data_IF_767628894575
#
_entry.id   IF_767628894575
#
_cell.length_a   1.000
_cell.length_b   1.000
_cell.length_c   1.000
_cell.angle_alpha   90.00
_cell.angle_beta   90.00
_cell.angle_gamma   90.00
#
_symmetry.space_group_name_H-M   'P 1'
#
loop_
_entity.id
_entity.type
_entity.pdbx_description
1 polymer ?
#
# COMPACT_ATOMS: atom_id res chain seq x y z
N UNK A 1 104.26 20.84 -43.23
CA UNK A 1 103.38 19.50 -44.35
C UNK A 1 102.04 20.45 -44.16
N UNK A 2 100.96 20.62 -45.58
CA UNK A 2 99.75 20.48 -45.78
C UNK A 2 98.89 19.36 -45.13
N UNK A 3 97.57 19.54 -45.26
CA UNK A 3 96.51 20.46 -45.68
C UNK A 3 95.15 20.27 -44.52
N UNK A 4 94.23 21.04 -44.88
CA UNK A 4 92.56 20.98 -45.26
C UNK A 4 91.71 20.16 -44.25
N UNK A 5 90.70 21.43 -43.36
CA UNK A 5 89.08 21.56 -43.74
C UNK A 5 88.13 20.28 -43.41
N UNK A 6 87.57 20.41 -42.71
CA UNK A 6 86.11 20.91 -43.05
C UNK A 6 85.00 21.19 -41.68
N UNK A 7 84.13 22.00 -41.81
CA UNK A 7 83.08 22.22 -41.41
C UNK A 7 81.84 21.91 -41.82
N UNK A 8 81.02 21.75 -40.10
CA UNK A 8 80.00 21.21 -40.36
C UNK A 8 79.16 22.04 -39.69
N UNK A 9 78.12 23.32 -40.70
CA UNK A 9 77.23 24.20 -40.14
C UNK A 9 75.93 23.41 -40.12
N UNK A 10 75.24 23.28 -39.12
CA UNK A 10 73.89 23.03 -39.13
C UNK A 10 72.66 24.49 -38.98
N UNK A 11 71.96 23.84 -40.34
CA UNK A 11 71.05 25.36 -40.63
C UNK A 11 69.75 26.19 -39.45
N UNK A 12 69.82 25.54 -37.98
CA UNK A 12 68.89 25.63 -37.47
C UNK A 12 68.67 26.66 -35.59
N UNK A 13 69.92 27.52 -35.73
CA UNK A 13 70.16 28.02 -34.71
C UNK A 13 69.77 29.50 -35.03
N UNK A 14 68.27 29.78 -35.08
CA UNK A 14 68.17 31.49 -34.37
C UNK A 14 68.75 31.87 -33.30
N UNK A 15 69.51 32.99 -32.94
CA UNK A 15 69.71 33.51 -31.60
C UNK A 15 68.23 34.19 -31.03
N UNK A 16 68.12 33.74 -29.95
CA UNK A 16 67.03 33.81 -29.61
C UNK A 16 67.14 35.52 -28.96
N UNK A 17 65.96 35.78 -29.28
CA UNK A 17 65.03 37.10 -29.26
C UNK A 17 65.61 37.97 -27.89
N UNK A 18 65.22 39.20 -27.44
CA UNK A 18 65.21 39.68 -26.32
C UNK A 18 64.44 39.12 -25.27
N UNK A 19 63.05 39.18 -25.48
CA UNK A 19 62.39 38.57 -24.86
C UNK A 19 62.32 37.09 -23.95
N UNK A 20 62.66 36.53 -24.70
CA UNK A 20 63.27 34.74 -23.83
C UNK A 20 64.56 35.10 -22.94
N UNK A 21 65.12 35.41 -23.39
CA UNK A 21 66.41 35.67 -22.18
C UNK A 21 65.28 36.38 -21.07
N UNK A 22 64.40 37.23 -20.75
CA UNK A 22 63.80 37.81 -19.92
C UNK A 22 63.13 36.78 -19.29
N UNK A 23 61.92 36.38 -19.56
CA UNK A 23 61.42 35.10 -19.43
C UNK A 23 62.27 33.94 -18.68
N UNK A 24 63.71 33.90 -19.33
CA UNK A 24 64.37 32.47 -18.61
C UNK A 24 64.61 33.98 -17.22
N UNK A 25 65.18 35.09 -17.09
CA UNK A 25 65.44 35.77 -16.17
C UNK A 25 64.25 36.10 -14.89
N UNK A 26 63.05 35.99 -15.36
CA UNK A 26 62.14 35.96 -14.54
C UNK A 26 61.75 34.48 -14.05
N UNK A 27 62.28 33.49 -14.71
CA UNK A 27 61.90 31.84 -13.99
C UNK A 27 62.81 31.72 -13.00
N UNK A 28 64.21 32.52 -13.77
CA UNK A 28 65.16 32.19 -12.62
C UNK A 28 65.41 33.02 -11.54
N UNK A 29 64.98 33.96 -11.32
CA UNK A 29 64.29 34.78 -10.26
C UNK A 29 63.59 34.12 -9.29
N UNK A 30 62.32 33.60 -9.66
CA UNK A 30 60.95 32.51 -9.00
C UNK A 30 62.35 31.55 -8.19
N UNK A 31 62.76 31.13 -8.64
CA UNK A 31 63.73 29.83 -8.12
C UNK A 31 64.57 30.14 -7.38
N UNK A 32 65.36 31.48 -7.27
CA UNK A 32 66.13 31.72 -6.51
C UNK A 32 66.19 33.04 -5.25
N UNK A 33 64.62 33.08 -4.94
CA UNK A 33 63.83 33.91 -3.92
C UNK A 33 64.28 33.65 -2.91
N UNK A 34 65.02 33.96 -2.15
CA UNK A 34 65.65 33.51 -0.41
C UNK A 34 64.57 32.29 -0.04
N UNK A 35 65.22 31.29 -0.19
CA UNK A 35 65.15 29.71 0.83
C UNK A 35 65.72 30.09 2.26
N UNK A 36 64.40 31.38 2.65
CA UNK A 36 64.68 31.39 4.36
C UNK A 36 63.43 30.27 4.78
N UNK A 37 64.12 29.44 5.74
CA UNK A 37 63.20 28.50 6.35
C UNK A 37 62.14 28.83 7.01
N UNK A 38 60.72 28.44 6.84
CA UNK A 38 59.72 29.05 7.65
C UNK A 38 59.83 29.57 9.19
N UNK A 39 59.39 30.27 9.61
CA UNK A 39 59.53 30.97 11.23
C UNK A 39 59.55 29.20 11.58
N UNK A 40 60.33 28.61 12.55
CA UNK A 40 60.03 27.89 13.11
C UNK A 40 58.38 27.81 14.13
N UNK A 41 58.38 29.53 14.42
CA UNK A 41 56.95 29.61 15.03
C UNK A 41 55.47 29.55 14.27
N UNK A 42 56.38 30.08 12.97
CA UNK A 42 55.40 29.83 11.94
C UNK A 42 54.68 28.13 11.81
N UNK A 43 55.57 27.43 11.38
CA UNK A 43 55.46 25.89 11.55
C UNK A 43 54.79 25.19 12.68
N UNK A 44 55.27 25.96 13.77
CA UNK A 44 54.52 25.46 15.27
C UNK A 44 52.73 25.98 15.20
N UNK A 45 52.67 26.99 14.88
CA UNK A 45 51.06 27.79 14.65
C UNK A 45 50.41 27.04 13.27
N UNK A 46 51.17 26.13 12.48
CA UNK A 46 50.85 26.04 11.28
C UNK A 46 50.22 23.89 11.78
N UNK A 47 51.24 23.63 12.76
CA UNK A 47 50.93 22.20 13.48
C UNK A 47 50.00 22.23 14.60
N UNK A 48 49.83 23.46 15.62
CA UNK A 48 48.93 23.56 16.51
C UNK A 48 47.25 24.08 15.60
N UNK A 49 47.31 24.45 14.47
CA UNK A 49 46.31 25.10 13.76
C UNK A 49 46.04 23.50 13.44
N UNK A 50 46.55 22.59 12.68
CA UNK A 50 46.41 21.26 11.81
C UNK A 50 45.74 20.74 13.27
N UNK A 51 46.60 20.45 14.36
CA UNK A 51 45.86 19.80 15.52
C UNK A 51 44.56 20.02 16.46
N UNK A 52 44.59 21.64 16.50
CA UNK A 52 43.34 22.32 16.49
C UNK A 52 42.17 22.11 15.68
N UNK A 53 42.16 21.72 14.09
CA UNK A 53 41.72 20.95 12.89
C UNK A 53 41.41 19.28 13.04
N UNK A 54 42.56 18.82 13.55
CA UNK A 54 42.42 17.39 14.03
C UNK A 54 41.69 16.87 14.74
N UNK A 55 41.51 17.77 16.04
CA UNK A 55 40.40 17.84 16.62
C UNK A 55 38.83 18.27 16.63
N UNK A 56 38.48 18.82 15.68
CA UNK A 56 37.17 18.24 14.77
C UNK A 56 36.82 17.48 14.09
N UNK A 57 38.09 16.69 13.90
CA UNK A 57 37.19 15.38 13.30
C UNK A 57 37.08 14.25 13.99
N UNK A 58 37.65 14.64 15.38
CA UNK A 58 37.46 13.56 16.53
C UNK A 58 35.42 13.25 16.90
N UNK A 59 35.30 12.30 16.67
CA UNK A 59 33.46 11.57 16.88
C UNK A 59 32.43 12.17 15.80
N UNK A 60 32.57 12.17 14.71
CA UNK A 60 31.92 11.12 13.80
C UNK A 60 31.45 9.80 14.47
N UNK A 61 30.31 9.70 15.50
CA UNK A 61 30.07 8.11 15.26
C UNK A 61 29.38 7.79 14.34
N UNK A 62 30.54 6.80 13.58
CA UNK A 62 29.80 6.24 12.50
C UNK A 62 28.41 5.57 13.20
N UNK A 63 27.25 5.96 13.05
CA UNK A 63 26.05 5.58 12.81
C UNK A 63 25.63 4.19 12.17
N UNK A 64 25.97 3.25 12.88
CA UNK A 64 25.99 1.40 11.83
C UNK A 64 24.54 1.60 11.16
N UNK A 65 24.46 1.33 10.03
CA UNK A 65 23.66 1.36 8.94
C UNK A 65 22.61 1.69 9.45
N UNK A 66 21.29 1.98 9.52
CA UNK A 66 19.65 1.79 9.49
C UNK A 66 19.15 1.43 8.39
N UNK A 67 18.53 0.24 8.66
CA UNK A 67 18.16 -0.32 7.11
C UNK A 67 16.75 -0.28 7.70
N UNK A 68 15.70 -0.81 6.60
CA UNK A 68 14.56 -0.81 6.61
C UNK A 68 13.56 -2.33 6.18
N UNK A 69 13.20 -2.64 7.40
CA UNK A 69 12.53 -4.06 7.19
C UNK A 69 11.02 -4.33 7.82
N UNK A 70 10.21 -4.99 7.35
CA UNK A 70 9.01 -5.37 7.28
C UNK A 70 8.68 -5.47 8.52
N UNK A 71 7.82 -4.89 9.15
CA UNK A 71 6.87 -5.42 10.77
C UNK A 71 6.10 -5.89 10.16
N UNK A 72 4.74 -5.36 9.13
CA UNK A 72 3.49 -5.58 9.20
C UNK A 72 3.54 -5.62 7.50
N UNK A 73 2.91 -6.72 6.68
CA UNK A 73 2.80 -6.66 5.48
C UNK A 73 1.48 -7.66 5.68
N UNK A 74 0.30 -6.99 5.23
CA UNK A 74 -1.14 -7.44 5.54
C UNK A 74 -1.91 -7.66 4.25
N UNK A 75 -2.20 -8.22 3.48
CA UNK A 75 -3.03 -7.97 2.14
C UNK A 75 -4.55 -8.99 2.52
N UNK A 76 -5.62 -8.41 2.28
CA UNK A 76 -6.74 -9.68 2.50
C UNK A 76 -7.89 -9.09 1.34
N UNK A 77 -8.30 -9.89 1.31
CA UNK A 77 -9.71 -10.50 0.38
C UNK A 77 -10.72 -9.41 0.26
N UNK A 78 -10.74 -8.45 1.45
CA UNK A 78 -11.60 -7.30 1.50
C UNK A 78 -10.83 -6.25 1.15
N UNK A 79 -9.64 -6.38 0.58
CA UNK A 79 -8.90 -4.95 0.28
C UNK A 79 -8.82 -4.63 1.08
N UNK A 80 -8.22 -4.98 2.51
CA UNK A 80 -7.36 -4.21 3.53
C UNK A 80 -5.72 -4.42 3.01
N UNK A 81 -5.34 -3.29 2.78
CA UNK A 81 -3.89 -3.69 2.70
C UNK A 81 -3.06 -2.98 3.50
N UNK A 82 -2.29 -3.19 4.18
CA UNK A 82 -1.64 -2.73 5.86
C UNK A 82 0.29 -3.19 5.31
N UNK A 83 0.90 -2.06 5.08
CA UNK A 83 1.89 -2.15 5.00
C UNK A 83 3.45 -1.06 6.00
N UNK A 84 3.62 -1.66 6.93
CA UNK A 84 4.07 -1.16 8.02
C UNK A 84 5.29 -1.14 8.54
N UNK A 85 6.45 -0.75 8.26
CA UNK A 85 8.09 -1.41 8.28
C UNK A 85 8.29 -1.13 9.38
N UNK A 86 10.31 -1.24 10.06
CA UNK A 86 10.58 -0.94 11.15
C UNK A 86 11.80 -0.50 10.50
N UNK A 87 12.65 0.56 11.36
CA UNK A 87 13.90 0.81 11.30
C UNK A 87 14.57 -0.16 12.22
N UNK A 88 15.50 -1.09 11.38
CA UNK A 88 16.53 -1.95 12.26
C UNK A 88 18.17 -1.10 12.18
N UNK A 89 18.56 -1.41 13.74
CA UNK A 89 19.58 -1.34 13.48
C UNK A 89 20.56 -2.51 13.97
N UNK A 90 22.07 -2.59 13.97
CA UNK A 90 22.40 -3.85 14.30
C UNK A 90 22.68 -3.93 15.94
N UNK A 91 22.23 -5.82 16.48
CA UNK A 91 21.84 -5.72 17.85
C UNK A 91 23.14 -4.93 18.87
N UNK A 92 24.08 -5.09 18.64
CA UNK A 92 25.16 -3.93 19.77
C UNK A 92 24.82 -2.80 19.62
N UNK A 93 24.11 -1.98 18.86
CA UNK A 93 24.01 -0.71 18.58
C UNK A 93 22.54 -0.15 19.60
N UNK A 94 23.18 1.18 20.41
CA UNK A 94 21.78 1.43 20.85
C UNK A 94 20.91 2.18 19.69
N UNK A 95 19.55 2.14 19.92
CA UNK A 95 19.16 3.12 18.67
C UNK A 95 19.12 4.50 18.92
N UNK A 96 18.97 5.23 17.67
CA UNK A 96 19.13 6.75 18.02
C UNK A 96 17.79 7.41 18.47
N UNK A 97 17.51 8.52 18.43
CA UNK A 97 16.25 9.26 18.97
C UNK A 97 15.72 9.26 17.80
N UNK A 98 16.42 9.17 16.45
CA UNK A 98 15.13 9.29 15.29
C UNK A 98 14.64 8.04 15.17
N UNK A 99 15.61 6.97 15.47
CA UNK A 99 15.38 5.34 14.78
C UNK A 99 14.22 5.00 16.20
N UNK A 100 13.92 5.41 17.42
CA UNK A 100 13.46 5.11 18.65
C UNK A 100 11.82 5.76 18.18
N UNK A 101 12.07 7.37 18.07
CA UNK A 101 10.95 8.26 17.48
C UNK A 101 9.49 7.93 16.30
N UNK A 102 10.22 7.29 15.28
CA UNK A 102 10.26 6.53 14.14
C UNK A 102 9.47 5.31 14.31
N UNK A 103 10.38 4.44 15.26
CA UNK A 103 9.11 3.09 15.24
C UNK A 103 8.36 3.18 16.27
N UNK A 104 8.47 4.08 17.11
CA UNK A 104 6.99 4.93 18.01
C UNK A 104 5.94 5.13 16.85
N UNK A 105 6.10 6.10 15.96
CA UNK A 105 5.05 6.58 15.60
C UNK A 105 4.94 5.31 14.49
N UNK A 106 5.48 4.03 13.69
CA UNK A 106 4.74 2.88 13.06
C UNK A 106 4.10 2.59 13.56
N UNK A 107 4.40 1.99 15.46
CA UNK A 107 3.94 1.38 16.00
C UNK A 107 2.76 1.86 16.64
N UNK A 108 2.32 3.24 16.36
CA UNK A 108 0.93 4.09 16.40
C UNK A 108 0.64 3.63 15.59
N UNK A 109 0.76 3.86 14.43
CA UNK A 109 0.10 4.07 12.88
C UNK A 109 -0.55 2.25 12.95
N UNK A 110 0.66 1.72 13.68
CA UNK A 110 0.23 -0.01 13.22
C UNK A 110 -1.24 -0.47 14.13
N UNK A 111 -1.38 0.92 15.56
CA UNK A 111 -2.28 0.57 16.10
C UNK A 111 -3.91 0.61 15.96
N UNK A 112 -3.89 1.87 14.84
CA UNK A 112 -5.41 2.24 14.20
C UNK A 112 -5.26 1.30 13.36
N UNK A 113 -4.59 0.45 12.74
CA UNK A 113 -5.05 -1.24 12.00
C UNK A 113 -5.57 -2.32 12.93
N UNK A 114 -5.12 -2.03 14.08
CA UNK A 114 -5.28 -3.39 14.69
C UNK A 114 -6.25 -4.28 14.92
N UNK A 115 -7.58 -4.24 14.46
CA UNK A 115 -8.74 -4.44 14.74
C UNK A 115 -9.11 -5.19 13.45
N UNK A 116 -8.36 -4.63 12.24
CA UNK A 116 -8.13 -5.54 10.90
C UNK A 116 -7.43 -6.52 11.19
N UNK A 117 -6.42 -6.27 11.60
CA UNK A 117 -5.00 -7.13 11.39
C UNK A 117 -5.60 -8.13 12.83
N UNK A 118 -6.34 -7.86 13.97
CA UNK A 118 -7.22 -8.68 14.75
C UNK A 118 -7.78 -9.61 14.28
N UNK A 119 -8.77 -9.28 12.49
CA UNK A 119 -9.97 -9.78 12.39
C UNK A 119 -11.19 -9.36 12.75
N UNK A 120 -11.25 -8.65 14.02
CA UNK A 120 -12.55 -7.97 14.94
C UNK A 120 -12.76 -6.96 14.18
N UNK A 121 -13.59 -6.78 13.17
CA UNK A 121 -14.54 -5.71 12.42
C UNK A 121 -16.01 -5.38 12.77
N UNK A 122 -16.00 -5.91 14.07
CA UNK A 122 -17.36 -5.07 14.71
C UNK A 122 -17.35 -4.04 15.75
N UNK A 123 -17.11 -2.55 15.37
CA UNK A 123 -17.01 -1.22 15.96
C UNK A 123 -15.25 -0.30 15.35
N UNK A 124 -14.65 -0.61 15.35
CA UNK A 124 -13.28 0.10 14.46
C UNK A 124 -14.50 1.35 14.03
N UNK A 125 -13.49 2.42 14.12
CA UNK A 125 -13.43 3.81 13.60
C UNK A 125 -13.15 3.84 12.24
N UNK A 126 -12.64 2.64 11.55
CA UNK A 126 -12.18 2.17 10.18
C UNK A 126 -13.17 1.43 10.02
N UNK A 127 -13.49 1.16 8.54
CA UNK A 127 -14.36 0.47 7.30
C UNK A 127 -13.74 -0.73 7.61
N UNK A 128 -14.73 -1.80 7.21
CA UNK A 128 -14.61 -3.19 7.26
C UNK A 128 -14.11 -3.82 6.30
N UNK A 129 -13.54 -2.93 5.34
CA UNK A 129 -13.05 -3.42 4.13
C UNK A 129 -12.14 -1.93 3.11
N UNK A 130 -11.19 -2.52 2.36
CA UNK A 130 -10.71 -1.76 2.05
C UNK A 130 -10.20 -0.06 2.11
N UNK A 131 -9.34 -0.79 3.16
CA UNK A 131 -8.49 0.08 4.02
C UNK A 131 -6.93 0.00 3.20
N UNK A 132 -6.51 1.09 3.07
CA UNK A 132 -5.35 0.85 2.47
C UNK A 132 -3.96 2.28 3.56
N UNK A 133 -3.09 1.60 3.72
CA UNK A 133 -1.90 2.24 4.38
C UNK A 133 -0.14 1.17 3.84
N UNK A 134 -0.30 2.21 2.75
CA UNK A 134 0.63 1.97 1.55
C UNK A 134 1.84 2.22 1.56
N UNK A 135 2.88 1.69 1.43
CA UNK A 135 4.71 2.14 1.83
C UNK A 135 5.10 2.81 0.23
N UNK A 136 5.96 3.58 0.33
CA UNK A 136 6.16 3.95 -0.77
C UNK A 136 7.62 4.65 -0.03
N UNK A 137 8.96 3.97 0.35
CA UNK A 137 10.10 4.10 0.82
C UNK A 137 10.92 4.38 -0.07
N UNK A 138 11.40 5.31 0.41
CA UNK A 138 12.98 5.83 -0.90
C UNK A 138 14.27 6.10 0.46
N UNK A 139 15.61 5.71 -0.12
CA UNK A 139 16.69 6.02 0.54
C UNK A 139 17.64 7.18 -0.68
N UNK A 140 17.66 8.38 0.18
CA UNK A 140 19.24 9.21 -0.44
C UNK A 140 20.11 8.96 -0.01
N UNK A 141 21.00 9.57 0.03
CA UNK A 141 22.51 9.73 0.82
C UNK A 141 22.32 10.00 2.24
N UNK A 142 21.31 11.02 2.56
CA UNK A 142 21.27 11.01 3.93
C UNK A 142 19.65 11.06 4.27
N UNK A 143 18.70 10.85 3.66
CA UNK A 143 17.64 10.49 4.47
C UNK A 143 17.18 8.59 4.18
N UNK A 144 16.38 8.25 5.13
CA UNK A 144 15.58 7.39 4.77
C UNK A 144 14.02 7.79 4.66
N UNK A 145 13.16 8.01 3.95
CA UNK A 145 11.77 8.54 3.38
C UNK A 145 10.97 7.45 3.63
N UNK A 146 9.83 7.48 4.62
CA UNK A 146 8.77 6.60 4.46
C UNK A 146 7.51 7.29 4.26
N UNK A 147 7.12 7.18 3.31
CA UNK A 147 5.46 7.63 2.75
C UNK A 147 4.46 6.79 2.57
N UNK A 148 3.93 7.10 2.94
CA UNK A 148 2.63 5.82 3.30
C UNK A 148 1.44 6.84 2.98
N UNK A 149 0.99 5.93 1.97
CA UNK A 149 -0.57 6.47 1.05
C UNK A 149 -1.98 5.71 1.80
N UNK A 150 -2.90 6.63 2.30
CA UNK A 150 -3.47 5.90 3.15
C UNK A 150 -4.98 6.32 2.88
N UNK A 151 -6.22 5.04 3.02
CA UNK A 151 -7.40 5.66 2.43
C UNK A 151 -8.11 4.39 3.34
N UNK A 152 -9.60 4.85 2.83
CA UNK A 152 -10.30 3.94 3.97
C UNK A 152 -11.52 4.34 2.71
N UNK A 153 -12.19 2.96 2.78
CA UNK A 153 -13.28 3.23 2.01
C UNK A 153 -14.88 3.97 3.34
N UNK A 154 -16.09 4.75 2.53
CA UNK A 154 -16.81 5.39 3.03
C UNK A 154 -18.09 4.77 1.94
N UNK A 155 -18.33 5.64 0.85
CA UNK A 155 -19.43 5.22 0.15
C UNK A 155 -19.42 6.17 -1.37
N UNK A 156 -18.59 7.09 -1.64
CA UNK A 156 -18.66 7.59 -3.01
C UNK A 156 -17.54 8.07 -3.39
N UNK A 157 -16.63 8.86 -2.87
CA UNK A 157 -14.98 9.07 -3.61
C UNK A 157 -14.30 8.88 -2.02
N UNK A 158 -13.41 8.32 -2.18
CA UNK A 158 -12.59 8.38 -0.92
C UNK A 158 -11.34 9.56 -1.29
N UNK A 159 -10.60 9.97 -0.12
CA UNK A 159 -9.26 10.88 -0.61
C UNK A 159 -7.94 10.29 0.15
N UNK A 160 -7.55 9.66 -1.05
CA UNK A 160 -5.97 9.39 -0.41
C UNK A 160 -5.45 10.54 0.61
N UNK A 161 -4.93 10.01 1.75
CA UNK A 161 -4.33 11.12 2.61
C UNK A 161 -2.61 10.27 2.57
N UNK A 162 -1.79 11.08 2.99
CA UNK A 162 -0.08 11.39 3.55
C UNK A 162 0.35 10.79 4.71
N UNK A 163 0.76 10.01 4.90
CA UNK A 163 1.81 10.23 6.80
C UNK A 163 3.00 9.84 6.14
N UNK A 164 3.93 10.75 6.67
CA UNK A 164 5.25 10.44 6.40
C UNK A 164 6.33 10.63 7.19
N UNK A 165 7.49 10.01 7.31
CA UNK A 165 8.47 9.87 8.46
C UNK A 165 9.80 9.60 7.53
N UNK A 166 10.36 10.89 8.61
CA UNK A 166 12.06 11.21 7.42
C UNK A 166 13.15 11.16 8.84
N UNK A 167 13.34 9.78 8.21
CA UNK A 167 15.41 9.83 9.14
C UNK A 167 16.09 10.49 8.49
N UNK A 168 17.04 11.11 9.02
CA UNK A 168 17.95 12.08 8.45
C UNK A 168 19.30 11.16 9.06
N UNK A 169 20.48 10.23 8.40
CA UNK A 169 20.96 9.34 8.45
C UNK A 169 22.06 10.13 9.42
N UNK A 170 22.43 11.20 8.87
CA UNK A 170 23.93 11.93 9.67
C UNK A 170 23.42 12.58 10.85
N UNK A 171 22.49 12.81 11.36
CA UNK A 171 22.44 13.70 12.75
C UNK A 171 21.84 12.35 13.69
N UNK A 172 21.12 11.38 12.96
CA UNK A 172 20.23 9.70 13.83
C UNK A 172 18.92 10.72 14.09
N UNK A 173 18.58 11.92 13.76
CA UNK A 173 17.30 12.58 13.91
C UNK A 173 15.95 12.52 13.01
N UNK A 174 14.72 12.54 13.54
CA UNK A 174 13.87 12.53 12.76
C UNK A 174 13.28 13.92 11.97
N UNK A 175 13.33 14.10 10.75
CA UNK A 175 13.39 15.37 10.24
C UNK A 175 11.67 15.65 10.51
N UNK A 176 11.53 16.82 11.44
CA UNK A 176 9.84 17.43 11.25
C UNK A 176 9.12 18.08 9.97
N UNK A 177 8.13 18.39 10.05
CA UNK A 177 7.59 18.69 9.08
C UNK A 177 7.91 20.50 9.11
N UNK A 178 7.91 21.30 10.19
CA UNK A 178 8.50 22.52 10.34
C UNK A 178 9.94 22.59 10.18
N UNK A 179 10.97 21.75 10.51
CA UNK A 179 12.02 21.70 9.81
C UNK A 179 12.17 21.52 8.41
N UNK A 180 11.38 21.25 7.39
CA UNK A 180 11.18 20.63 6.01
C UNK A 180 11.05 21.84 5.55
N UNK A 181 9.63 22.55 5.89
CA UNK A 181 9.28 24.02 5.34
C UNK A 181 10.83 24.81 6.04
N UNK A 182 11.05 24.86 6.73
CA UNK A 182 12.19 26.17 6.91
C UNK A 182 13.08 25.50 6.25
N UNK A 183 13.69 24.53 5.64
CA UNK A 183 14.88 24.39 4.89
C UNK A 183 14.43 25.04 3.56
N UNK A 184 12.86 24.64 2.60
CA UNK A 184 12.12 25.26 1.80
C UNK A 184 11.67 26.51 1.84
N UNK A 185 12.15 27.35 3.16
CA UNK A 185 11.82 28.90 3.02
C UNK A 185 10.31 28.97 2.95
N UNK A 186 9.59 28.14 3.24
CA UNK A 186 7.82 28.29 2.70
C UNK A 186 7.27 27.87 4.35
N UNK A 187 6.03 28.56 4.90
CA UNK A 187 5.35 28.53 5.73
C UNK A 187 4.20 27.46 4.75
N UNK A 188 3.43 26.54 5.96
CA UNK A 188 2.06 25.64 5.84
C UNK A 188 1.13 26.54 4.96
N UNK A 189 0.76 28.11 5.32
CA UNK A 189 -0.13 28.86 4.68
C UNK A 189 0.54 29.44 3.23
N UNK A 190 1.87 29.62 3.08
CA UNK A 190 2.43 30.01 1.73
C UNK A 190 1.89 29.20 0.69
N UNK A 191 1.96 27.63 1.05
CA UNK A 191 2.12 26.21 0.23
C UNK A 191 0.64 26.65 0.19
N UNK A 192 -0.47 26.23 0.91
CA UNK A 192 -1.72 26.05 0.67
C UNK A 192 -2.05 27.31 -0.31
N UNK A 193 -1.81 28.50 0.43
CA UNK A 193 -2.27 29.53 -0.82
C UNK A 193 -1.42 29.39 -1.96
N UNK A 194 0.23 29.30 -2.69
CA UNK A 194 0.14 29.20 -3.63
C UNK A 194 -0.64 27.57 -4.56
N UNK A 195 -0.90 26.67 -3.70
CA UNK A 195 -1.91 25.62 -4.62
C UNK A 195 -3.31 26.46 -4.80
N UNK A 196 -3.67 27.03 -4.03
CA UNK A 196 -5.08 28.09 -4.45
C UNK A 196 -4.68 28.82 -6.46
N UNK A 197 -3.84 29.63 -5.54
CA UNK A 197 -2.83 30.49 -6.77
C UNK A 197 -2.79 29.92 -8.28
N UNK A 198 -2.24 28.43 -7.95
CA UNK A 198 -2.28 27.96 -9.42
C UNK A 198 -2.68 27.21 -9.91
N UNK A 199 -4.37 26.53 -9.33
CA UNK A 199 -5.34 25.79 -9.71
C UNK A 199 -6.78 26.97 -10.18
N UNK A 200 -6.90 27.27 -9.02
CA UNK A 200 -8.39 28.44 -8.85
C UNK A 200 -8.16 29.21 -10.29
N UNK A 201 -7.55 30.28 -11.21
CA UNK A 201 -7.59 30.06 -12.59
C UNK A 201 -7.93 28.77 -13.94
N UNK A 202 -8.06 27.95 -13.26
CA UNK A 202 -8.57 26.83 -14.55
C UNK A 202 -9.18 25.88 -13.79
N UNK A 203 -9.68 25.96 -12.90
CA UNK A 203 -10.88 25.04 -12.31
C UNK A 203 -12.27 25.70 -13.16
N UNK A 204 -13.08 24.34 -12.99
CA UNK A 204 -14.33 24.99 -14.09
C UNK A 204 -14.37 25.52 -15.32
N UNK A 205 -13.25 25.68 -15.78
CA UNK A 205 -13.13 26.08 -17.17
C UNK A 205 -14.00 25.53 -18.43
N UNK A 206 -14.26 24.23 -18.25
CA UNK A 206 -15.02 23.54 -18.96
C UNK A 206 -16.41 23.13 -18.92
N UNK A 207 -16.55 23.88 -17.80
CA UNK A 207 -18.11 23.53 -16.63
C UNK A 207 -18.77 24.92 -16.80
N UNK A 208 -20.16 25.33 -18.30
CA UNK A 208 -20.17 26.34 -17.94
C UNK A 208 -21.20 26.91 -16.96
N UNK A 209 -20.54 27.81 -16.24
CA UNK A 209 -21.38 28.40 -14.77
C UNK A 209 -21.08 28.11 -13.49
N UNK A 210 -19.90 27.34 -13.52
CA UNK A 210 -19.99 26.48 -12.47
C UNK A 210 -18.03 27.71 -11.98
N UNK A 211 -18.45 28.32 -10.64
CA UNK A 211 -17.26 29.13 -10.00
C UNK A 211 -16.53 28.22 -8.64
N UNK A 212 -15.74 27.32 -9.17
CA UNK A 212 -14.91 26.32 -8.79
C UNK A 212 -13.54 27.07 -7.61
N UNK A 213 -13.44 26.37 -6.66
CA UNK A 213 -11.76 27.06 -6.27
C UNK A 213 -11.20 25.40 -5.18
N UNK A 214 -10.13 26.04 -4.88
CA UNK A 214 -9.30 25.46 -4.18
C UNK A 214 -9.69 25.87 -2.36
N UNK A 215 -10.16 24.56 -1.54
CA UNK A 215 -10.82 24.90 -0.54
C UNK A 215 -10.14 24.00 0.62
N UNK A 216 -10.08 24.21 2.07
CA UNK A 216 -10.15 22.81 2.92
C UNK A 216 -8.41 22.51 2.73
N UNK A 217 -7.66 23.24 2.37
CA UNK A 217 -5.89 23.37 2.10
C UNK A 217 -5.45 22.25 3.54
N UNK A 218 -4.67 21.48 3.68
CA UNK A 218 -3.72 20.49 4.59
C UNK A 218 -2.49 20.41 3.76
N UNK A 219 -1.36 20.92 4.70
CA UNK A 219 -0.08 19.82 4.34
C UNK A 219 0.03 19.01 5.12
N UNK A 220 0.25 17.60 4.79
CA UNK A 220 0.14 16.29 5.33
C UNK A 220 1.16 15.64 5.21
N UNK A 221 2.25 15.70 4.91
CA UNK A 221 3.61 15.45 4.74
C UNK A 221 4.96 15.82 3.89
N UNK A 222 5.89 14.98 3.52
CA UNK A 222 6.84 15.47 3.15
C UNK A 222 7.76 14.50 2.53
N UNK A 223 8.75 14.53 1.93
CA UNK A 223 10.13 13.22 1.99
C UNK A 223 10.68 14.09 1.07
N UNK A 224 11.86 13.92 1.44
CA UNK A 224 13.25 14.75 0.92
C UNK A 224 13.77 14.03 -0.50
N UNK A 225 14.08 14.79 -1.33
CA UNK A 225 14.43 14.62 -2.84
C UNK A 225 15.91 14.36 -2.76
N UNK A 226 16.46 13.60 -3.90
CA UNK A 226 17.63 13.44 -3.80
C UNK A 226 18.85 14.48 -3.89
N UNK A 227 18.27 15.77 -4.47
CA UNK A 227 18.82 17.35 -3.99
C UNK A 227 18.87 17.87 -2.60
N UNK A 228 18.77 16.85 -1.44
CA UNK A 228 18.50 17.69 -0.17
C UNK A 228 17.10 18.57 -0.03
N UNK A 229 16.02 18.86 -1.15
CA UNK A 229 14.64 19.70 -1.17
C UNK A 229 13.92 18.96 -0.65
N UNK A 230 13.07 19.38 0.12
CA UNK A 230 11.62 18.80 0.29
C UNK A 230 10.73 18.72 -0.81
N UNK A 231 9.65 17.69 -0.90
CA UNK A 231 8.78 17.57 -1.51
C UNK A 231 7.54 17.44 -0.90
N UNK A 232 6.54 18.41 -0.89
CA UNK A 232 5.59 18.00 -0.30
C UNK A 232 4.10 17.55 -0.41
N UNK A 233 3.27 17.41 0.10
CA UNK A 233 1.78 16.90 0.01
C UNK A 233 0.93 17.33 0.64
N UNK A 234 -0.03 17.79 -0.21
CA UNK A 234 -1.13 18.54 0.14
C UNK A 234 -2.34 17.94 -0.12
N UNK A 235 -3.52 17.92 0.86
CA UNK A 235 -5.01 17.57 0.37
C UNK A 235 -5.65 18.74 -0.15
N UNK A 236 -6.69 18.76 -0.57
CA UNK A 236 -7.88 20.11 -1.15
C UNK A 236 -8.97 19.45 -1.62
N UNK A 237 -9.92 19.95 -1.51
CA UNK A 237 -10.86 20.04 -1.90
C UNK A 237 -11.50 21.04 -2.35
N UNK A 238 -11.65 20.64 -4.06
CA UNK A 238 -12.37 21.48 -5.45
C UNK A 238 -13.54 21.32 -5.65
N UNK A 239 -14.55 22.47 -4.90
CA UNK A 239 -15.61 22.58 -4.82
C UNK A 239 -16.39 24.33 -5.05
N UNK A 240 -17.56 24.21 -5.38
CA UNK A 240 -17.61 25.85 -5.56
C UNK A 240 -17.55 26.98 -4.42
N UNK A 241 -17.04 27.99 -4.97
CA UNK A 241 -16.39 29.20 -4.28
C UNK A 241 -17.44 29.69 -2.87
N UNK A 242 -18.50 29.48 -2.91
CA UNK A 242 -19.37 29.95 -2.30
C UNK A 242 -20.57 28.55 -2.30
N UNK A 243 -20.47 27.60 -1.93
CA UNK A 243 -20.94 26.20 -1.85
C UNK A 243 -22.40 26.60 -1.03
N UNK A 244 -22.75 27.23 -0.08
CA UNK A 244 -23.84 28.04 0.60
C UNK A 244 -24.67 28.72 -0.79
N UNK A 245 -24.29 29.37 -1.49
CA UNK A 245 -25.15 30.08 -2.32
C UNK A 245 -24.93 29.32 -3.53
N UNK A 246 -24.43 28.70 -4.25
CA UNK A 246 -24.57 27.55 -5.05
C UNK A 246 -23.94 26.25 -5.31
N UNK A 247 -24.55 25.62 -5.12
CA UNK A 247 -24.21 23.58 -5.37
C UNK A 247 -24.24 23.18 -6.33
N UNK A 248 -23.06 23.52 -7.14
CA UNK A 248 -23.29 23.04 -8.63
C UNK A 248 -22.48 22.33 -9.09
N UNK A 249 -21.52 21.99 -8.02
CA UNK A 249 -20.85 20.79 -8.54
C UNK A 249 -20.73 19.90 -7.03
N UNK A 250 -21.07 18.52 -7.08
CA UNK A 250 -20.30 18.21 -5.80
C UNK A 250 -18.95 17.85 -5.91
N UNK A 251 -18.31 19.00 -4.76
CA UNK A 251 -16.73 18.40 -4.46
C UNK A 251 -16.48 17.83 -4.17
N UNK A 252 -15.14 17.27 -4.68
CA UNK A 252 -13.90 16.67 -4.76
C UNK A 252 -12.89 16.46 -3.50
N UNK A 253 -12.52 15.99 -2.89
CA UNK A 253 -11.25 16.15 -2.32
C UNK A 253 -9.83 15.46 -2.86
N UNK A 254 -8.79 15.86 -2.90
CA UNK A 254 -7.92 15.77 -3.98
C UNK A 254 -6.51 15.88 -3.03
N UNK A 255 -5.41 15.04 -4.02
CA UNK A 255 -4.06 15.09 -3.48
C UNK A 255 -3.22 15.44 -4.27
N UNK A 256 -1.94 16.64 -3.47
CA UNK A 256 -1.56 17.32 -4.63
C UNK A 256 0.20 17.35 -3.93
N UNK A 257 1.07 17.35 -5.17
CA UNK A 257 2.58 17.19 -4.77
C UNK A 257 3.18 18.19 -4.96
N UNK A 258 3.48 18.97 -4.03
CA UNK A 258 4.94 20.08 -4.52
C UNK A 258 5.91 20.18 -4.71
N UNK A 259 6.77 20.22 -5.83
CA UNK A 259 8.31 20.47 -6.04
C UNK A 259 8.65 21.73 -7.05
N UNK A 260 9.84 22.12 -6.05
CA UNK A 260 10.66 23.18 -7.03
C UNK A 260 9.90 24.48 -7.19
N UNK A 261 8.64 24.80 -6.55
CA UNK A 261 7.76 26.16 -6.27
C UNK A 261 6.44 25.84 -7.19
N UNK A 262 6.30 24.40 -7.85
CA UNK A 262 5.09 24.03 -8.40
C UNK A 262 4.32 22.97 -8.36
N UNK A 263 3.34 22.96 -8.10
CA UNK A 263 1.84 21.81 -7.87
C UNK A 263 1.84 20.65 -8.98
N UNK A 264 2.17 19.54 -8.74
CA UNK A 264 1.28 18.81 -9.30
C UNK A 264 -0.20 18.23 -8.86
N UNK A 265 -1.43 17.24 -9.79
CA UNK A 265 -2.18 16.69 -9.23
C UNK A 265 -2.26 15.20 -9.56
N UNK A 266 -2.29 14.58 -8.01
CA UNK A 266 -2.39 13.09 -8.09
C UNK A 266 -3.43 12.91 -8.09
N UNK A 267 -4.06 12.81 -9.71
CA UNK A 267 -5.22 11.48 -9.92
C UNK A 267 -5.20 10.25 -10.05
N UNK A 268 -5.83 10.09 -8.19
CA UNK A 268 -6.16 8.70 -7.81
C UNK A 268 -7.28 8.13 -8.12
N UNK A 269 -7.96 8.77 -9.07
CA UNK A 269 -9.66 7.91 -9.48
C UNK A 269 -8.66 7.37 -11.38
N UNK A 270 -7.60 7.85 -11.42
CA UNK A 270 -7.33 7.48 -13.06
C UNK A 270 -7.38 5.79 -12.77
N UNK A 271 -8.34 5.46 -13.93
CA UNK A 271 -8.61 4.41 -13.99
C UNK A 271 -7.65 3.44 -14.96
N UNK A 272 -7.07 4.19 -15.54
CA UNK A 272 -5.90 3.39 -16.51
C UNK A 272 -4.55 4.66 -16.35
N UNK A 273 -3.65 3.29 -16.30
CA UNK A 273 -2.24 3.96 -16.23
C UNK A 273 -2.10 4.98 -15.21
N UNK A 274 -2.43 4.69 -13.74
CA UNK A 274 -2.75 5.29 -12.46
C UNK A 274 -1.20 4.75 -12.01
N UNK A 275 -0.41 6.36 -11.87
CA UNK A 275 1.24 5.64 -11.41
C UNK A 275 1.40 6.18 -9.85
N UNK A 276 2.51 5.13 -9.44
CA UNK A 276 2.66 5.39 -8.51
C UNK A 276 2.85 6.83 -7.67
N UNK A 277 2.51 6.87 -6.19
CA UNK A 277 2.52 8.15 -5.74
C UNK A 277 4.25 8.68 -5.41
N UNK A 278 4.72 7.80 -5.10
CA UNK A 278 6.00 8.19 -4.98
C UNK A 278 7.08 7.43 -6.70
N UNK A 279 7.49 7.86 -7.39
CA UNK A 279 8.40 7.28 -8.58
C UNK A 279 8.95 5.99 -8.42
N UNK A 280 8.33 4.99 -8.97
CA UNK A 280 9.17 3.41 -8.84
C UNK A 280 10.64 3.92 -9.05
N UNK A 281 10.86 4.28 -9.65
CA UNK A 281 12.59 4.76 -10.22
C UNK A 281 13.06 5.55 -8.50
N UNK A 282 12.68 6.21 -7.73
CA UNK A 282 13.26 6.50 -6.43
C UNK A 282 12.82 5.60 -5.35
N UNK A 283 12.17 5.02 -5.39
CA UNK A 283 11.28 3.85 -4.04
C UNK A 283 12.35 2.65 -4.54
N UNK A 284 12.75 2.07 -2.87
CA UNK A 284 13.20 0.99 -2.83
C UNK A 284 12.86 -0.33 -3.01
N UNK A 285 13.05 -0.94 -3.89
CA UNK A 285 12.16 -2.28 -3.82
C UNK A 285 12.60 -3.13 -2.64
N UNK A 286 11.74 -4.22 -1.90
CA UNK A 286 11.83 -5.00 -0.81
C UNK A 286 11.54 -6.32 -1.41
N UNK A 287 12.11 -7.28 -0.16
CA UNK A 287 11.41 -8.84 -0.44
C UNK A 287 11.41 -9.19 1.19
N UNK A 288 10.35 -9.35 1.44
CA UNK A 288 9.13 -9.80 0.29
C UNK A 288 8.37 -8.15 -0.60
N UNK A 289 8.04 -8.06 -1.71
CA UNK A 289 7.90 -7.52 -2.40
C UNK A 289 6.73 -6.42 -1.98
N UNK A 290 6.27 -4.95 -2.15
CA UNK A 290 5.26 -4.15 -2.07
C UNK A 290 4.12 -4.00 -2.61
N UNK A 291 3.15 -3.75 -2.43
CA UNK A 291 2.29 -3.90 -3.34
C UNK A 291 2.35 -3.04 -4.20
N UNK A 292 2.99 -1.78 -4.08
CA UNK A 292 2.96 -0.90 -5.41
C UNK A 292 4.16 -1.98 -6.40
N UNK A 293 4.84 -2.27 -5.58
CA UNK A 293 5.63 -3.48 -6.87
C UNK A 293 4.90 -4.41 -7.75
N UNK A 294 3.88 -4.94 -7.22
CA UNK A 294 3.17 -6.14 -7.43
C UNK A 294 1.99 -5.22 -8.81
N UNK A 295 1.46 -4.70 -7.75
CA UNK A 295 0.35 -3.49 -8.50
C UNK A 295 0.32 -2.93 -10.22
N UNK A 296 1.57 -2.03 -9.93
CA UNK A 296 2.09 -1.47 -11.27
C UNK A 296 2.74 -2.25 -12.14
N UNK A 297 3.32 -3.51 -11.77
CA UNK A 297 3.61 -4.53 -12.66
C UNK A 297 2.59 -5.21 -13.00
N UNK A 298 1.61 -5.73 -13.30
CA UNK A 298 -0.14 -6.59 -13.09
C UNK A 298 0.32 -7.38 -12.31
N UNK A 299 0.72 -7.92 -11.28
CA UNK A 299 1.10 -9.39 -10.49
C UNK A 299 0.14 -8.96 -9.14
N UNK A 300 0.13 -9.70 -8.25
CA UNK A 300 -0.50 -9.60 -6.63
C UNK A 300 0.73 -9.96 -5.69
N UNK A 301 -0.20 -10.02 -4.80
CA UNK A 301 1.16 -10.61 -3.19
C UNK A 301 0.88 -11.56 -3.21
N UNK A 302 2.43 -12.09 -3.41
CA UNK A 302 3.19 -13.19 -2.79
C UNK A 302 2.60 -14.03 -2.32
N UNK A 303 1.68 -15.58 -2.36
CA UNK A 303 0.94 -15.91 -1.22
C UNK A 303 -0.46 -15.61 -1.30
N UNK A 304 -0.85 -15.28 -1.88
CA UNK A 304 -2.50 -14.74 -2.55
C UNK A 304 -2.74 -13.25 -1.47
N UNK A 305 -3.98 -13.06 -1.40
CA UNK A 305 -4.84 -12.30 -0.27
C UNK A 305 -5.23 -13.79 0.68
N UNK A 306 -5.30 -12.96 1.99
CA UNK A 306 -5.32 -13.70 3.18
C UNK A 306 -7.13 -13.48 2.84
N UNK A 307 -7.94 -14.93 3.77
CA UNK A 307 -9.26 -14.76 3.76
C UNK A 307 -9.37 -13.69 5.22
N UNK A 308 -10.01 -12.91 4.86
CA UNK A 308 -10.30 -12.19 6.02
C UNK A 308 -11.24 -12.97 7.00
N UNK A 309 -11.48 -12.77 8.42
CA UNK A 309 -11.75 -13.42 9.30
C UNK A 309 -13.41 -12.95 9.41
N UNK A 310 -13.76 -12.05 8.81
CA UNK A 310 -15.24 -11.52 7.92
C UNK A 310 -15.89 -12.59 7.20
N UNK A 311 -15.30 -13.55 6.50
CA UNK A 311 -15.30 -14.48 5.69
C UNK A 311 -16.19 -16.10 6.74
N UNK A 312 -15.61 -15.60 8.07
CA UNK A 312 -16.70 -17.05 9.02
C UNK A 312 -16.95 -18.12 8.25
N UNK A 313 -16.23 -18.76 7.69
CA UNK A 313 -16.57 -19.95 6.74
C UNK A 313 -16.17 -21.09 7.38
N UNK A 314 -16.93 -21.77 7.92
CA UNK A 314 -17.28 -23.15 8.97
C UNK A 314 -16.55 -23.88 8.39
N UNK A 315 -16.27 -24.28 6.97
CA UNK A 315 -15.52 -25.55 6.86
C UNK A 315 -14.85 -25.27 5.18
N UNK A 316 -13.81 -25.33 5.18
CA UNK A 316 -13.30 -24.75 3.77
C UNK A 316 -13.18 -26.14 2.25
N UNK A 317 -13.28 -27.00 3.26
CA UNK A 317 -14.00 -28.21 2.24
C UNK A 317 -15.53 -28.01 2.04
N UNK A 318 -16.64 -27.16 2.67
CA UNK A 318 -18.27 -26.84 2.49
C UNK A 318 -18.26 -25.84 1.96
N UNK A 319 -17.70 -25.53 1.07
CA UNK A 319 -17.79 -23.91 0.74
C UNK A 319 -18.01 -23.74 -1.17
N UNK A 320 -18.49 -23.11 -1.93
CA UNK A 320 -18.56 -22.71 -3.42
C UNK A 320 -17.39 -21.61 -3.17
N UNK A 321 -16.55 -21.39 -4.72
CA UNK A 321 -16.27 -20.27 -5.76
C UNK A 321 -16.72 -20.13 -6.74
N UNK A 322 -17.13 -19.23 -6.98
CA UNK A 322 -17.42 -18.62 -8.38
C UNK A 322 -16.20 -18.11 -9.11
N UNK A 323 -15.97 -18.50 -10.57
CA UNK A 323 -15.18 -17.96 -11.47
C UNK A 323 -15.71 -16.44 -11.74
N UNK A 324 -14.65 -15.93 -11.90
CA UNK A 324 -13.82 -14.26 -11.68
C UNK A 324 -13.79 -13.82 -10.10
N UNK A 325 -14.00 -14.61 -9.28
CA UNK A 325 -14.12 -13.95 -8.05
C UNK A 325 -13.34 -15.00 -6.87
N UNK A 326 -12.68 -14.10 -5.95
CA UNK A 326 -11.65 -14.63 -5.26
C UNK A 326 -12.14 -15.45 -4.00
N UNK A 327 -12.90 -14.82 -3.28
CA UNK A 327 -13.61 -15.56 -1.97
C UNK A 327 -14.87 -16.42 -2.16
N UNK A 328 -14.68 -17.79 -1.32
CA UNK A 328 -15.62 -18.76 -1.61
C UNK A 328 -16.38 -18.28 -0.64
N UNK A 329 -17.97 -19.04 -0.79
CA UNK A 329 -18.95 -18.90 0.57
C UNK A 329 -19.59 -19.79 0.32
N UNK A 330 -20.17 -20.01 2.06
CA UNK A 330 -20.68 -20.89 2.86
C UNK A 330 -21.55 -20.95 3.86
N UNK A 331 -21.54 -22.02 4.37
CA UNK A 331 -22.09 -22.10 5.92
C UNK A 331 -21.35 -21.15 7.00
N UNK A 332 -21.20 -20.13 7.84
CA UNK A 332 -21.11 -19.24 8.78
C UNK A 332 -20.23 -17.86 7.85
N UNK A 333 -20.57 -17.92 6.67
CA UNK A 333 -20.05 -16.62 5.67
C UNK A 333 -21.19 -15.97 6.01
N UNK A 334 -20.70 -14.08 5.76
CA UNK A 334 -22.27 -13.60 5.38
C UNK A 334 -22.36 -13.35 3.53
N UNK A 335 -23.97 -13.40 3.52
CA UNK A 335 -24.09 -12.75 2.02
C UNK A 335 -23.53 -11.33 1.31
N UNK A 336 -23.50 -10.83 2.12
CA UNK A 336 -23.28 -9.46 1.72
C UNK A 336 -22.17 -9.17 1.00
N UNK A 337 -21.65 -8.41 0.39
CA UNK A 337 -20.36 -8.35 -0.43
C UNK A 337 -20.23 -9.91 -1.02
N UNK A 338 -20.58 -10.89 -1.13
CA UNK A 338 -19.83 -12.48 -0.94
C UNK A 338 -20.16 -11.96 -2.86
N UNK A 339 -19.24 -13.43 -3.51
CA UNK A 339 -19.55 -13.49 -5.00
C UNK A 339 -21.12 -13.87 -5.55
N UNK A 340 -22.21 -13.78 -4.53
CA UNK A 340 -23.46 -13.74 -4.87
C UNK A 340 -24.06 -12.30 -4.80
N UNK A 341 -23.50 -10.98 -4.21
CA UNK A 341 -24.22 -10.06 -4.16
C UNK A 341 -23.92 -9.24 -5.22
N UNK A 342 -23.35 -9.62 -6.68
CA UNK A 342 -23.75 -9.02 -7.65
C UNK A 342 -24.73 -8.97 -8.63
N UNK A 343 -26.02 -9.34 -7.45
CA UNK A 343 -27.10 -8.86 -8.22
C UNK A 343 -28.01 -8.76 -7.96
N UNK A 344 -29.42 -8.38 -8.18
CA UNK A 344 -30.62 -8.00 -6.83
C UNK A 344 -30.76 -8.98 -6.23
N UNK A 345 -31.25 -9.33 -5.16
CA UNK A 345 -31.55 -10.16 -3.89
C UNK A 345 -32.81 -10.00 -3.19
N UNK A 346 -33.88 -10.52 -3.42
CA UNK A 346 -35.26 -10.51 -2.54
C UNK A 346 -34.91 -11.24 -1.38
N UNK A 347 -34.58 -10.62 -0.28
CA UNK A 347 -34.91 -10.94 0.84
C UNK A 347 -36.33 -10.56 2.11
N UNK A 348 -36.52 -11.99 2.38
CA UNK A 348 -37.44 -12.17 3.56
C UNK A 348 -37.40 -12.70 4.44
N UNK A 349 -37.65 -11.52 5.98
CA UNK A 349 -37.89 -12.15 7.31
C UNK A 349 -38.42 -13.46 7.47
N UNK A 350 -38.29 -14.94 7.94
CA UNK A 350 -39.15 -15.45 8.40
C UNK A 350 -39.07 -15.71 10.14
N UNK A 351 -40.23 -14.90 10.24
CA UNK A 351 -40.95 -14.46 11.65
C UNK A 351 -41.17 -16.01 12.75
N UNK A 352 -41.84 -16.70 12.03
CA UNK A 352 -41.90 -18.42 12.63
C UNK A 352 -40.84 -19.13 12.49
N UNK A 353 -39.45 -19.09 11.70
CA UNK A 353 -38.55 -20.15 11.55
C UNK A 353 -37.85 -20.18 12.92
N UNK A 354 -37.85 -21.64 12.81
CA UNK A 354 -36.88 -22.10 14.72
C UNK A 354 -35.79 -22.95 14.27
N UNK A 355 -34.96 -23.45 15.03
CA UNK A 355 -34.66 -22.50 16.15
C UNK A 355 -34.51 -20.54 16.22
N UNK A 356 -34.52 -20.12 17.37
CA UNK A 356 -34.30 -18.36 17.52
C UNK A 356 -33.80 -18.84 19.13
N UNK A 357 -32.43 -17.91 19.43
CA UNK A 357 -31.63 -18.92 20.23
C UNK A 357 -31.79 -17.47 21.41
N UNK A 358 -31.97 -15.89 20.82
CA UNK A 358 -31.69 -14.92 21.45
C UNK A 358 -33.05 -13.73 21.50
N UNK A 359 -33.28 -13.46 22.20
CA UNK A 359 -34.89 -12.43 22.18
C UNK A 359 -33.63 -11.11 20.49
N UNK A 360 -34.31 -11.48 19.64
CA UNK A 360 -33.80 -10.21 18.69
C UNK A 360 -33.31 -10.81 17.53
N UNK A 361 -32.94 -12.29 17.48
CA UNK A 361 -32.23 -13.25 16.23
C UNK A 361 -33.74 -13.52 15.98
N UNK A 362 -32.89 -13.97 14.50
CA UNK A 362 -33.89 -13.77 13.55
C UNK A 362 -33.51 -15.10 12.39
N UNK A 363 -34.05 -15.55 11.52
CA UNK A 363 -33.96 -16.25 9.99
C UNK A 363 -34.52 -15.15 8.78
N UNK A 364 -33.60 -15.15 7.89
CA UNK A 364 -33.39 -14.44 6.45
C UNK A 364 -33.89 -15.40 5.22
N UNK A 365 -34.39 -15.43 4.41
CA UNK A 365 -34.57 -15.94 3.38
C UNK A 365 -33.57 -15.06 2.36
N UNK A 366 -32.96 -15.47 1.19
CA UNK A 366 -32.31 -14.53 0.52
C UNK A 366 -32.39 -15.46 -1.07
N UNK A 367 -32.77 -15.16 -2.05
CA UNK A 367 -33.21 -15.32 -3.42
C UNK A 367 -32.76 -14.76 -4.40
N UNK A 368 -31.77 -15.10 -5.41
CA UNK A 368 -31.53 -14.16 -6.88
C UNK A 368 -31.87 -15.09 -7.75
N UNK A 369 -32.40 -14.62 -9.01
CA UNK A 369 -32.40 -15.21 -10.14
C UNK A 369 -31.34 -14.93 -11.06
N UNK A 370 -30.70 -15.70 -12.00
CA UNK A 370 -29.25 -15.42 -12.64
C UNK A 370 -29.58 -15.33 -14.19
N UNK A 371 -29.28 -15.18 -15.54
CA UNK A 371 -29.81 -16.09 -16.47
C UNK A 371 -29.28 -17.20 -16.86
N UNK A 372 -28.46 -18.05 -15.94
CA UNK A 372 -27.61 -19.07 -15.71
C UNK A 372 -27.95 -20.12 -14.88
N UNK A 373 -28.91 -19.75 -13.52
CA UNK A 373 -29.05 -20.05 -12.51
C UNK A 373 -29.86 -19.64 -11.61
N UNK A 374 -29.79 -19.81 -10.20
CA UNK A 374 -30.49 -18.93 -9.05
C UNK A 374 -29.37 -19.76 -7.71
N UNK A 375 -29.53 -19.47 -6.66
CA UNK A 375 -29.36 -19.34 -5.57
C UNK A 375 -30.30 -18.98 -4.52
N UNK A 376 -30.49 -19.62 -3.17
CA UNK A 376 -31.22 -19.67 -2.02
C UNK A 376 -30.73 -19.20 -0.94
N UNK A 377 -30.26 -18.61 -0.45
CA UNK A 377 -29.76 -18.65 1.09
C UNK A 377 -30.77 -18.37 2.15
N UNK A 378 -30.49 -19.60 3.38
CA UNK A 378 -31.13 -19.61 4.76
C UNK A 378 -30.17 -18.72 5.70
N UNK A 379 -30.14 -17.56 5.98
CA UNK A 379 -29.39 -17.44 7.12
C UNK A 379 -29.98 -17.14 8.22
N UNK A 380 -29.30 -17.33 9.50
CA UNK A 380 -29.06 -16.97 11.11
C UNK A 380 -29.00 -15.35 11.22
N UNK A 381 -29.80 -14.32 11.91
CA UNK A 381 -29.14 -13.16 12.48
C UNK A 381 -29.24 -13.63 14.05
N UNK A 382 -27.93 -13.21 14.48
CA UNK A 382 -27.94 -13.09 16.23
C UNK A 382 -27.53 -11.87 16.38
N UNK A 383 -28.86 -11.18 17.25
CA UNK A 383 -28.85 -9.76 18.10
C UNK A 383 -27.75 -9.99 18.83
N UNK A 384 -26.77 -10.36 19.25
CA UNK A 384 -25.99 -10.32 20.71
C UNK A 384 -24.74 -10.09 19.38
N UNK A 385 -24.21 -10.75 18.44
CA UNK A 385 -22.87 -9.85 17.67
C UNK A 385 -23.40 -9.40 16.35
N UNK A 386 -25.03 -8.84 16.38
CA UNK A 386 -24.91 -8.00 15.27
C UNK A 386 -24.59 -8.50 13.83
N UNK A 387 -24.77 -9.94 13.76
CA UNK A 387 -24.33 -10.76 12.68
C UNK A 387 -25.09 -11.73 11.91
N UNK A 388 -25.71 -11.65 10.78
CA UNK A 388 -25.89 -12.41 9.34
C UNK A 388 -24.82 -13.55 9.45
N UNK A 389 -24.91 -15.00 9.22
CA UNK A 389 -24.81 -16.30 9.13
C UNK A 389 -25.29 -17.19 7.69
N UNK A 390 -24.87 -17.48 6.62
CA UNK A 390 -25.44 -18.31 6.17
C UNK A 390 -25.53 -19.62 6.90
N UNK A 391 -26.90 -20.16 7.01
CA UNK A 391 -26.67 -21.56 7.61
C UNK A 391 -26.67 -22.73 6.40
N UNK A 392 -28.16 -22.55 5.34
CA UNK A 392 -27.84 -22.86 4.30
C UNK A 392 -27.63 -22.02 2.63
N UNK A 393 -27.26 -23.05 2.02
CA UNK A 393 -27.25 -22.67 0.79
C UNK A 393 -27.40 -23.43 -0.88
N UNK A 394 -28.60 -23.08 -1.59
CA UNK A 394 -28.82 -23.98 -2.27
C UNK A 394 -28.57 -23.04 -3.66
N UNK A 395 -27.68 -23.74 -4.53
CA UNK A 395 -27.18 -23.48 -5.91
C UNK A 395 -27.37 -24.38 -6.82
N UNK A 396 -27.83 -23.50 -8.08
CA UNK A 396 -27.96 -24.46 -9.42
C UNK A 396 -27.15 -23.59 -10.89
N UNK A 397 -26.65 -22.55 -10.11
CA UNK A 397 -25.61 -21.92 -10.89
C UNK A 397 -24.52 -22.68 -11.40
N UNK A 398 -23.85 -22.69 -12.59
CA UNK A 398 -22.96 -23.32 -13.62
C UNK A 398 -21.61 -22.63 -13.29
N UNK A 399 -21.00 -21.27 -13.05
CA UNK A 399 -20.66 -20.74 -12.54
C UNK A 399 -20.19 -20.81 -11.27
N UNK A 400 -20.21 -21.59 -10.68
CA UNK A 400 -20.06 -21.97 -8.95
C UNK A 400 -19.59 -23.24 -9.14
N UNK A 401 -18.38 -23.57 -8.30
CA UNK A 401 -17.40 -25.10 -8.10
C UNK A 401 -17.17 -25.29 -6.57
N UNK A 402 -17.07 -26.51 -6.64
CA UNK A 402 -16.40 -26.78 -4.99
C UNK A 402 -15.36 -26.79 -4.89
N UNK A 403 -14.56 -27.01 -3.76
CA UNK A 403 -12.70 -27.08 -3.57
C UNK A 403 -12.39 -28.12 -4.51
N UNK A 404 -12.99 -28.88 -5.09
CA UNK A 404 -13.14 -30.15 -5.46
C UNK A 404 -13.15 -30.51 -7.10
N UNK A 405 -13.06 -29.45 -7.55
CA UNK A 405 -13.63 -28.68 -8.91
C UNK A 405 -15.16 -28.95 -9.33
N UNK A 406 -16.10 -29.90 -8.74
CA UNK A 406 -17.43 -30.03 -8.68
C UNK A 406 -18.44 -29.02 -9.26
N UNK A 407 -19.06 -29.26 -10.33
CA UNK A 407 -20.10 -28.09 -10.80
C UNK A 407 -21.53 -28.52 -10.70
N UNK A 408 -22.48 -27.87 -10.82
CA UNK A 408 -23.96 -27.79 -11.60
C UNK A 408 -23.58 -28.62 -13.17
N UNK A 409 -24.41 -29.71 -13.57
CA UNK A 409 -24.09 -30.15 -15.28
C UNK A 409 -22.76 -31.24 -14.50
N UNK A 410 -21.84 -31.84 -13.32
CA UNK A 410 -21.17 -32.67 -14.10
C UNK A 410 -21.85 -34.01 -13.42
N UNK A 411 -20.99 -35.52 -13.92
CA UNK A 411 -21.91 -36.74 -13.99
C UNK A 411 -21.63 -37.00 -12.14
N UNK A 412 -22.80 -38.05 -12.01
CA UNK A 412 -22.73 -38.61 -10.63
C UNK A 412 -21.14 -39.38 -10.77
N UNK A 413 -20.55 -39.76 -11.34
CA UNK A 413 -18.80 -40.36 -11.46
C UNK A 413 -17.96 -39.21 -11.22
N UNK A 414 -18.13 -38.27 -11.90
CA UNK A 414 -17.53 -37.42 -11.23
C UNK A 414 -17.24 -37.03 -10.33
N UNK A 415 -18.90 -36.59 -9.63
CA UNK A 415 -18.92 -36.28 -7.88
C UNK A 415 -18.19 -37.69 -7.28
N UNK A 416 -18.67 -38.67 -7.73
CA UNK A 416 -18.05 -39.64 -7.05
C UNK A 416 -16.26 -39.69 -6.96
N UNK A 417 -15.47 -39.61 -8.02
CA UNK A 417 -14.71 -39.30 -8.34
C UNK A 417 -13.91 -38.33 -7.24
N UNK A 418 -14.62 -37.21 -7.13
CA UNK A 418 -14.23 -35.92 -6.56
C UNK A 418 -13.86 -36.30 -4.89
N UNK A 419 -14.83 -36.46 -4.82
CA UNK A 419 -15.82 -37.37 -3.58
C UNK A 419 -16.13 -38.59 -3.16
N UNK A 420 -14.73 -39.65 -3.27
CA UNK A 420 -15.37 -41.00 -3.01
C UNK A 420 -15.67 -41.54 -1.51
N UNK A 421 -15.51 -39.92 -0.54
CA UNK A 421 -16.09 -40.33 0.87
C UNK A 421 -18.06 -39.92 0.77
N UNK A 422 -18.68 -39.54 -0.69
CA UNK A 422 -19.66 -39.19 -0.28
C UNK A 422 -20.39 -40.45 -0.50
N UNK A 423 -21.58 -40.42 0.61
CA UNK A 423 -22.48 -41.09 0.98
C UNK A 423 -24.04 -41.11 -0.13
N UNK A 424 -24.82 -41.87 -0.29
CA UNK A 424 -26.53 -41.79 -0.30
C UNK A 424 -27.37 -42.30 0.32
N UNK A 425 -26.94 -42.28 1.82
CA UNK A 425 -27.44 -42.61 2.71
C UNK A 425 -28.57 -41.19 3.19
N UNK A 426 -29.51 -41.23 3.94
CA UNK A 426 -30.59 -40.58 4.61
C UNK A 426 -29.92 -39.38 5.69
N UNK A 427 -29.80 -37.68 4.96
CA UNK A 427 -29.53 -36.71 5.81
C UNK A 427 -30.21 -35.95 6.80
N UNK A 428 -30.56 -36.71 7.83
CA UNK A 428 -31.66 -36.35 8.94
C UNK A 428 -33.13 -36.21 8.26
N UNK A 429 -33.36 -37.07 7.40
CA UNK A 429 -35.05 -37.20 7.08
C UNK A 429 -35.16 -35.82 6.62
N UNK A 430 -34.33 -34.63 5.92
CA UNK A 430 -34.56 -32.94 5.46
C UNK A 430 -35.01 -33.44 3.85
N UNK A 431 -34.48 -34.20 3.37
CA UNK A 431 -34.59 -34.83 1.62
C UNK A 431 -35.16 -35.81 1.29
N UNK A 432 -36.57 -36.30 1.62
CA UNK A 432 -37.08 -37.40 1.77
C UNK A 432 -37.39 -37.75 0.15
N UNK A 433 -37.11 -38.99 -0.30
CA UNK A 433 -37.18 -39.69 -1.90
C UNK A 433 -36.61 -38.56 -2.86
N UNK A 434 -35.55 -37.79 -2.60
CA UNK A 434 -34.62 -36.95 -3.32
C UNK A 434 -33.48 -37.68 -4.14
N UNK A 435 -33.18 -37.57 -4.80
CA UNK A 435 -31.85 -38.43 -5.26
C UNK A 435 -30.48 -37.77 -5.32
N UNK A 436 -29.48 -37.75 -3.94
CA UNK A 436 -28.88 -37.21 -3.84
C UNK A 436 -27.02 -38.00 -3.35
N UNK A 437 -26.13 -37.49 -2.96
CA UNK A 437 -25.09 -37.77 -2.68
C UNK A 437 -24.76 -36.81 -1.64
N UNK A 438 -24.41 -37.03 0.02
CA UNK A 438 -23.77 -36.04 0.32
C UNK A 438 -22.32 -35.94 1.02
N UNK A 439 -21.53 -35.61 1.34
CA UNK A 439 -20.49 -35.40 2.38
C UNK A 439 -20.36 -34.77 3.46
N UNK A 440 -20.24 -34.94 4.52
CA UNK A 440 -19.85 -34.26 5.98
C UNK A 440 -18.20 -34.97 6.49
N UNK A 441 -17.33 -33.74 7.15
CA UNK A 441 -16.59 -33.98 7.75
C UNK A 441 -16.49 -34.63 8.81
N UNK A 442 -17.57 -34.59 9.97
CA UNK A 442 -18.23 -35.16 10.80
C UNK A 442 -18.78 -36.62 11.21
N UNK A 443 -18.27 -37.91 11.44
CA UNK A 443 -18.23 -38.60 11.55
C UNK A 443 -19.65 -39.24 12.02
N UNK A 444 -20.56 -38.64 12.85
CA UNK A 444 -21.57 -37.85 13.53
C UNK A 444 -22.94 -37.35 12.24
N UNK A 445 -22.36 -36.82 11.64
CA UNK A 445 -23.16 -36.51 10.09
C UNK A 445 -23.56 -35.16 11.14
N UNK A 446 -22.92 -34.33 11.77
CA UNK A 446 -22.64 -32.95 12.62
C UNK A 446 -21.72 -31.95 12.00
N UNK A 447 -22.59 -30.24 11.99
CA UNK A 447 -21.48 -29.25 11.22
C UNK A 447 -21.63 -29.66 9.80
N UNK A 448 -21.23 -28.78 8.94
CA UNK A 448 -21.07 -28.23 7.61
C UNK A 448 -21.25 -29.73 6.86
N UNK A 449 -21.96 -29.55 5.56
CA UNK A 449 -22.02 -30.80 4.84
C UNK A 449 -22.59 -30.39 3.47
N UNK A 450 -21.84 -30.94 2.33
CA UNK A 450 -22.57 -30.48 0.66
C UNK A 450 -23.57 -31.77 0.54
N UNK A 451 -24.15 -31.49 -0.18
CA UNK A 451 -25.07 -32.27 -0.95
C UNK A 451 -25.54 -31.78 -2.38
N UNK A 452 -25.61 -33.11 -3.49
CA UNK A 452 -25.34 -33.19 -4.58
C UNK A 452 -26.23 -33.93 -4.97
N UNK A 453 -27.18 -33.07 -5.68
CA UNK A 453 -28.86 -33.12 -6.33
C UNK A 453 -28.59 -33.87 -7.73
N UNK A 454 -28.93 -35.15 -7.88
CA UNK A 454 -28.90 -35.39 -9.36
C UNK A 454 -30.59 -35.45 -9.97
N UNK A 455 -30.30 -35.34 -11.47
CA UNK A 455 -31.78 -36.10 -12.23
C UNK A 455 -31.05 -36.75 -13.27
N UNK A 456 -31.03 -37.98 -12.93
CA UNK A 456 -30.44 -38.95 -13.29
C UNK A 456 -28.98 -39.22 -13.15
N UNK A 457 -28.10 -39.32 -13.95
CA UNK A 457 -26.94 -39.26 -13.58
C UNK A 457 -26.35 -37.65 -13.63
N UNK A 458 -26.90 -36.53 -14.00
CA UNK A 458 -26.33 -34.93 -14.01
C UNK A 458 -26.88 -34.15 -12.48
N UNK A 459 -25.73 -33.58 -12.39
CA UNK A 459 -25.95 -32.75 -10.88
C UNK A 459 -26.66 -31.48 -11.50
N UNK A 460 -27.87 -31.48 -11.03
CA UNK A 460 -28.48 -29.85 -10.58
C UNK A 460 -28.48 -29.28 -10.14
N UNK A 461 -28.04 -29.65 -8.77
CA UNK A 461 -28.19 -28.47 -8.03
C UNK A 461 -26.89 -29.03 -6.46
N UNK A 462 -26.52 -28.25 -5.97
CA UNK A 462 -25.55 -28.51 -5.41
C UNK A 462 -26.07 -27.28 -3.71
N UNK A 463 -26.36 -28.08 -2.67
CA UNK A 463 -26.45 -27.70 -1.52
C UNK A 463 -25.60 -27.47 -0.14
N UNK A 464 -25.25 -26.47 0.36
CA UNK A 464 -24.44 -26.30 1.46
C UNK A 464 -25.27 -25.96 2.60
N UNK A 465 -24.96 -26.83 3.60
CA UNK A 465 -26.22 -26.70 4.86
C UNK A 465 -25.06 -27.04 6.32
N UNK A 466 -25.43 -26.17 7.16
CA UNK A 466 -24.90 -26.61 8.20
C UNK A 466 -26.21 -27.08 9.28
N UNK A 467 -25.75 -28.63 9.90
CA UNK A 467 -26.36 -29.39 11.21
C UNK A 467 -26.14 -28.93 12.66
N UNK A 468 -26.50 -28.27 13.14
CA UNK A 468 -26.18 -28.34 14.75
C UNK A 468 -27.12 -29.54 15.56
N UNK A 469 -25.81 -29.82 16.27
CA UNK A 469 -26.21 -30.60 17.54
C UNK A 469 -27.89 -29.63 18.64
#
# INVERSE_FOLDING_TARGET
MNKAENIFRTPFSTALSGSARETERRIRNIFLWKKKRPPVLVLILAAVLIALCGGLVSCQERTEPVTLVMDTQYYDTQGNYIEIPALAMSADTQPTAGVTAINQALSQLKQEYQDILDGVVDSSSLSATENHCLLYPTETQRYWNLVFFREEFHTDLNTGHVTSLVYNKETGQQVTLEEALELAGQTADDLCQALADQYDPTLGQDIPGADLCIQNQTVEGFRMGADDQPIFYLTARVDDRDDTASDFVSGSDNLYIWSGGTFTLYDQYTVTDLQPLVPAQECIDLNPPLWRQWNFSGGEPEGGFSVSASLSLQDPEVCLYRDGFPNPIGPGSSLSFSCLDSTHIDTQRLEEYEPIYNPGDYWLRSSSTTGTGSFTALSYYNSTEDRESINTLDVTMPDLYTPRGIRVGASREDVLTAYPEAVSEDYWGKYPGQDYLWYCRDSNDFGPAILFFFNGDTLHQITLTNMFD
#
